data_IF_420906455027
#
_entry.id   IF_420906455027
#
_cell.length_a   1.000
_cell.length_b   1.000
_cell.length_c   1.000
_cell.angle_alpha   90.00
_cell.angle_beta   90.00
_cell.angle_gamma   90.00
#
_symmetry.space_group_name_H-M   'P 1'
#
loop_
_entity.id
_entity.type
_entity.pdbx_description
1 polymer ?
#
# COMPACT_ATOMS: atom_id res chain seq x y z
N UNK A 1 13.27 -1.19 -7.98
CA UNK A 1 13.26 -2.25 -6.90
C UNK A 1 12.56 -2.70 -6.48
N UNK A 2 12.41 -4.07 -5.50
CA UNK A 2 10.89 -4.33 -4.77
C UNK A 2 10.38 -3.73 -3.65
N UNK A 3 9.36 -3.57 -3.47
CA UNK A 3 8.82 -2.50 -2.35
C UNK A 3 8.12 -3.43 -1.22
N UNK A 4 8.01 -3.58 -0.45
CA UNK A 4 7.21 -4.34 1.14
C UNK A 4 6.47 -3.38 1.75
N UNK A 5 4.96 -3.75 1.36
CA UNK A 5 4.28 -2.47 2.23
C UNK A 5 4.31 -3.29 3.37
N UNK A 6 3.84 -1.94 4.53
CA UNK A 6 3.25 -2.71 5.61
C UNK A 6 2.26 -2.09 6.14
N UNK A 7 1.09 -2.49 6.78
CA UNK A 7 -0.42 -1.86 7.21
C UNK A 7 0.21 -1.76 8.65
N UNK A 8 0.05 -0.51 9.50
CA UNK A 8 -0.27 -0.65 10.79
C UNK A 8 -1.09 -0.04 11.46
N UNK A 9 -1.68 0.84 11.23
CA UNK A 9 -2.65 1.59 11.87
C UNK A 9 -3.86 2.11 10.93
N UNK A 10 -4.98 2.56 11.36
CA UNK A 10 -6.06 3.07 10.83
C UNK A 10 -6.95 2.34 9.61
N UNK A 11 -7.42 3.06 8.41
CA UNK A 11 -8.33 2.77 7.87
C UNK A 11 -7.59 0.98 7.17
N UNK A 12 -8.38 0.67 6.20
CA UNK A 12 -7.71 -0.50 5.01
C UNK A 12 -6.74 0.62 4.19
N UNK A 13 -6.14 0.24 3.37
CA UNK A 13 -5.33 0.52 2.33
C UNK A 13 -5.22 0.08 1.43
N UNK A 14 -6.03 0.51 -0.06
CA UNK A 14 -6.01 0.05 -1.41
C UNK A 14 -5.05 0.60 -2.30
N UNK A 15 -4.50 -0.71 -2.55
CA UNK A 15 -3.03 -0.80 -3.59
C UNK A 15 -3.16 -1.38 -4.37
N UNK A 16 -2.89 -0.19 -5.68
CA UNK A 16 -3.32 -0.92 -7.15
C UNK A 16 -1.77 -1.32 -7.49
N UNK A 17 -1.87 -2.46 -8.07
CA UNK A 17 -0.35 -2.38 -8.94
C UNK A 17 -0.24 -2.78 -10.20
N UNK A 18 0.17 -2.33 -11.10
CA UNK A 18 -0.08 -2.47 -12.91
C UNK A 18 1.53 -2.85 -13.57
N UNK A 19 1.46 -4.25 -13.42
CA UNK A 19 2.67 -4.74 -13.64
C UNK A 19 3.34 -4.11 -15.56
N UNK A 20 1.87 -4.43 -16.03
CA UNK A 20 1.66 -3.88 -17.30
C UNK A 20 0.11 -2.87 -17.75
N UNK A 21 0.41 -2.53 -18.83
CA UNK A 21 -0.99 -1.93 -19.38
C UNK A 21 -2.48 -2.74 -19.63
N UNK A 22 -3.41 -2.10 -18.86
CA UNK A 22 -4.91 -3.03 -19.02
C UNK A 22 -4.46 -4.05 -17.74
N UNK A 23 -3.74 -4.59 -17.27
CA UNK A 23 -3.48 -5.66 -16.04
C UNK A 23 -2.94 -4.66 -14.53
N UNK A 24 -4.42 -4.46 -14.01
CA UNK A 24 -4.21 -3.72 -12.55
C UNK A 24 -4.56 -4.87 -11.64
N UNK A 25 -3.85 -5.00 -10.09
CA UNK A 25 -3.81 -6.29 -9.12
C UNK A 25 -4.39 -5.07 -8.71
N UNK A 26 -5.38 -5.33 -7.07
CA UNK A 26 -5.40 -4.68 -6.33
C UNK A 26 -5.60 -5.79 -4.90
N UNK A 27 -4.91 -4.93 -4.04
CA UNK A 27 -4.71 -5.49 -2.25
C UNK A 27 -4.98 -4.43 -1.84
N UNK A 28 -6.02 -5.78 -0.75
CA UNK A 28 -6.06 -4.07 0.33
C UNK A 28 -5.25 -4.80 1.45
N UNK A 29 -4.41 -3.59 2.20
CA UNK A 29 -3.87 -3.97 3.59
C UNK A 29 -4.66 -3.36 4.59
N UNK A 30 -4.76 -4.50 5.33
CA UNK A 30 -5.61 -4.17 6.71
C UNK A 30 -5.11 -5.32 7.98
N UNK A 31 -6.11 -5.53 8.76
CA UNK A 31 -5.87 -6.25 9.80
C UNK A 31 -7.16 -7.34 9.66
N UNK A 32 -8.10 -7.21 8.51
CA UNK A 32 -9.27 -8.37 8.63
C UNK A 32 -8.89 -8.92 7.83
N UNK A 33 -7.98 -10.22 7.75
CA UNK A 33 -7.38 -11.22 7.37
C UNK A 33 -8.88 -12.20 6.74
N UNK A 34 -9.72 -11.98 7.74
CA UNK A 34 -11.09 -13.10 7.37
C UNK A 34 -11.61 -12.21 6.10
N UNK A 35 -11.17 -11.00 6.05
CA UNK A 35 -12.20 -9.97 4.68
C UNK A 35 -11.49 -10.03 3.73
N UNK A 36 -10.45 -10.69 3.57
CA UNK A 36 -9.63 -10.50 2.30
C UNK A 36 -8.44 -9.40 2.36
N UNK A 37 -8.43 -8.94 3.54
CA UNK A 37 -7.27 -7.63 3.60
C UNK A 37 -5.94 -8.51 4.14
N UNK A 38 -4.89 -7.78 4.02
CA UNK A 38 -3.56 -8.30 4.46
C UNK A 38 -2.85 -6.91 5.03
N UNK A 39 -1.58 -7.79 5.88
CA UNK A 39 -0.77 -6.55 6.97
C UNK A 39 0.11 -6.17 5.96
N UNK A 40 0.26 -7.30 5.07
CA UNK A 40 1.73 -6.66 4.01
C UNK A 40 1.61 -7.02 2.71
N UNK A 41 1.76 -6.39 1.97
CA UNK A 41 2.33 -6.70 0.43
C UNK A 41 3.53 -6.50 -0.30
N UNK A 42 3.62 -7.32 -1.39
CA UNK A 42 5.33 -6.87 -1.91
C UNK A 42 4.40 -6.55 -3.48
N UNK A 43 5.29 -5.12 -3.99
CA UNK A 43 5.41 -4.29 -4.93
C UNK A 43 6.50 -5.19 -6.02
N UNK A 44 6.28 -5.50 -6.88
CA UNK A 44 7.38 -5.95 -7.31
C UNK A 44 8.08 -4.94 -8.35
N UNK A 45 9.45 -5.13 -8.61
CA UNK A 45 10.25 -4.12 -9.41
C UNK A 45 9.67 -3.56 -10.60
N UNK A 46 10.09 -2.67 -11.24
CA UNK A 46 9.45 -2.20 -12.26
C UNK A 46 7.81 -2.30 -12.73
N UNK A 47 7.11 -2.02 -11.82
CA UNK A 47 5.74 -1.92 -11.75
C UNK A 47 4.98 -0.50 -11.42
N UNK A 48 4.11 -0.05 -11.50
CA UNK A 48 3.31 0.88 -10.70
C UNK A 48 2.38 0.75 -9.99
N UNK A 49 2.22 1.72 -9.07
CA UNK A 49 1.69 1.77 -8.06
C UNK A 49 0.50 3.00 -7.68
N UNK A 50 -0.45 2.66 -7.12
CA UNK A 50 -0.77 3.57 -6.37
C UNK A 50 -1.13 2.92 -5.29
N UNK A 51 -1.77 4.37 -4.41
CA UNK A 51 -2.19 3.72 -2.99
C UNK A 51 -3.49 4.82 -2.22
N UNK A 52 -4.33 4.60 -1.50
CA UNK A 52 -5.23 5.39 -1.41
C UNK A 52 -5.95 4.20 -0.01
N UNK A 53 -6.16 5.39 1.16
CA UNK A 53 -6.99 5.16 2.32
C UNK A 53 -7.97 5.11 1.74
N UNK A 54 -8.61 4.01 2.29
CA UNK A 54 -10.00 3.41 2.46
C UNK A 54 -11.02 4.08 3.50
N UNK A 55 -10.34 5.35 4.16
CA UNK A 55 -11.24 5.89 5.24
C UNK A 55 -10.61 7.22 5.54
N UNK A 56 -10.62 7.68 6.94
CA UNK A 56 -10.18 9.17 7.22
C UNK A 56 -8.22 8.96 7.15
N UNK A 57 -7.79 8.16 7.31
CA UNK A 57 -6.40 7.88 7.26
C UNK A 57 -6.07 6.62 7.12
N UNK A 58 -4.32 6.33 7.12
CA UNK A 58 -3.76 5.02 7.03
C UNK A 58 -2.48 5.21 7.33
N UNK A 59 -1.74 4.56 8.73
CA UNK A 59 -0.02 4.49 8.71
C UNK A 59 -0.01 3.36 7.81
N UNK A 60 1.07 3.33 7.29
CA UNK A 60 1.77 2.30 6.82
C UNK A 60 3.54 2.69 6.64
N UNK A 61 4.18 1.81 5.68
CA UNK A 61 5.22 1.82 5.60
C UNK A 61 5.75 1.12 4.77
N UNK A 62 7.08 1.26 4.32
CA UNK A 62 7.56 0.95 2.61
C UNK A 62 8.51 0.41 3.18
N UNK A 63 9.02 -0.43 3.38
CA UNK A 63 10.77 -1.27 2.79
C UNK A 63 10.87 -1.46 1.31
N UNK A 64 12.38 -0.49 1.14
CA UNK A 64 12.73 -0.96 -0.44
C UNK A 64 13.72 -2.00 -0.35
N UNK A 65 13.79 -2.83 -1.39
CA UNK A 65 14.91 -3.96 -1.43
C UNK A 65 15.40 -3.93 -3.26
N UNK A 66 16.41 -3.82 -3.20
CA UNK A 66 17.91 -3.85 -1.97
C UNK A 66 18.41 -2.28 -1.72
N UNK A 67 19.03 -2.68 -0.68
CA UNK A 67 19.10 -1.22 -0.09
C UNK A 67 18.40 -0.95 1.24
N UNK A 68 17.86 -2.18 1.82
CA UNK A 68 16.92 -2.05 3.36
C UNK A 68 16.17 -0.63 3.44
N UNK A 69 16.31 1.03 2.33
CA UNK A 69 15.59 1.67 2.86
C UNK A 69 13.89 1.71 3.82
N UNK A 70 13.90 2.01 4.87
CA UNK A 70 12.56 1.74 5.29
C UNK A 70 12.01 3.70 5.35
N UNK A 71 10.53 3.59 5.08
CA UNK A 71 9.99 4.71 4.89
C UNK A 71 8.37 4.68 5.80
N UNK A 72 8.36 5.54 6.86
CA UNK A 72 6.62 5.38 6.80
C UNK A 72 5.98 6.37 6.93
N UNK A 73 4.86 6.54 6.51
CA UNK A 73 3.94 7.62 6.13
C UNK A 73 2.78 7.13 6.15
N UNK A 74 1.82 8.47 6.58
CA UNK A 74 0.03 8.76 6.92
C UNK A 74 -0.50 9.27 5.64
N UNK A 75 -1.52 8.44 5.11
CA UNK A 75 -2.39 8.52 3.62
C UNK A 75 -3.31 9.01 4.30
N UNK A 76 -3.88 10.45 3.49
CA UNK A 76 -5.34 10.77 3.55
C UNK A 76 -6.10 10.48 2.45
N UNK A 77 -7.72 10.86 2.53
CA UNK A 77 -7.93 10.74 0.84
C UNK A 77 -7.88 11.49 0.38
N UNK A 78 -8.18 11.70 -1.04
CA UNK A 78 -8.18 12.32 -1.89
C UNK A 78 -8.65 13.81 -1.34
N UNK A 79 -8.10 14.98 -1.88
CA UNK A 79 -8.42 16.27 -1.80
C UNK A 79 -8.54 16.88 0.06
N UNK A 80 -8.49 15.84 0.55
CA UNK A 80 -7.88 16.28 1.92
C UNK A 80 -7.06 17.41 2.02
N UNK A 81 -7.18 18.26 2.96
CA UNK A 81 -6.22 19.47 3.30
C UNK A 81 -5.95 20.01 4.79
N UNK A 82 -4.59 20.02 5.33
CA UNK A 82 -4.62 20.28 6.41
C UNK A 82 -5.09 21.57 6.77
#
# INVERSE_FOLDING_TARGET
AAELWHWYAGAPLALEIAAAPGRIERVTLGADLDGGERPQAIVPAQTWQAALSLGDWTLCGCTVAPGFDFKAFELAPPGWSP
#
